data_IF_458133686070
#
_entry.id   IF_458133686070
#
_cell.length_a   1.000
_cell.length_b   1.000
_cell.length_c   1.000
_cell.angle_alpha   90.00
_cell.angle_beta   90.00
_cell.angle_gamma   90.00
#
_symmetry.space_group_name_H-M   'P 1'
#
loop_
_entity.id
_entity.type
_entity.pdbx_description
1 polymer ?
#
# COMPACT_ATOMS: atom_id res chain seq x y z
N UNK A 1 -19.25 29.89 4.96
CA UNK A 1 -18.99 28.40 5.99
C UNK A 1 -18.09 28.69 6.79
N UNK A 2 -18.24 28.93 7.60
CA UNK A 2 -17.36 29.14 9.04
C UNK A 2 -16.61 28.14 9.52
N UNK A 3 -15.60 27.81 9.77
CA UNK A 3 -14.79 26.89 10.67
C UNK A 3 -14.63 25.55 9.88
N UNK A 4 -14.15 25.42 8.57
CA UNK A 4 -13.34 23.86 8.12
C UNK A 4 -12.27 24.02 7.81
N UNK A 5 -11.60 23.73 9.36
CA UNK A 5 -10.03 23.59 9.37
C UNK A 5 -8.76 22.53 9.09
N UNK A 6 -9.40 21.56 8.55
CA UNK A 6 -9.40 20.61 8.21
C UNK A 6 -10.10 19.62 7.13
N UNK A 7 -9.36 19.20 6.25
CA UNK A 7 -10.41 18.07 5.48
C UNK A 7 -9.69 16.87 5.16
N UNK A 8 -10.32 15.58 5.18
CA UNK A 8 -9.69 14.62 5.01
C UNK A 8 -9.94 14.10 3.38
N UNK A 9 -8.84 14.10 2.28
CA UNK A 9 -9.43 13.96 0.97
C UNK A 9 -8.85 13.10 -0.11
N UNK A 10 -9.18 12.48 -0.96
CA UNK A 10 -8.35 11.69 -2.13
C UNK A 10 -7.29 12.21 -2.61
N UNK A 11 -6.27 12.39 -3.09
CA UNK A 11 -5.12 12.83 -3.35
C UNK A 11 -5.25 13.79 -4.86
N UNK A 12 -6.86 13.65 -5.47
CA UNK A 12 -7.03 13.74 -6.60
C UNK A 12 -7.47 15.36 -6.94
N UNK A 13 -6.15 15.72 -8.57
CA UNK A 13 -5.97 17.32 -8.21
C UNK A 13 -7.31 18.42 -8.04
N UNK A 14 -8.63 17.52 -8.95
CA UNK A 14 -9.84 18.22 -9.08
C UNK A 14 -10.51 18.74 -8.00
N UNK A 15 -10.42 16.97 -6.42
CA UNK A 15 -10.91 17.42 -5.55
C UNK A 15 -10.05 18.76 -4.35
N UNK A 16 -8.91 18.86 -4.49
CA UNK A 16 -7.92 19.68 -3.87
C UNK A 16 -8.73 20.86 -4.52
N UNK A 17 -8.70 21.14 -5.79
CA UNK A 17 -9.19 22.39 -6.26
C UNK A 17 -10.54 22.30 -5.85
N UNK A 18 -11.35 21.79 -5.68
CA UNK A 18 -12.82 22.18 -5.35
C UNK A 18 -13.06 22.02 -3.76
N UNK A 19 -12.30 21.71 -2.98
CA UNK A 19 -12.13 22.31 -1.59
C UNK A 19 -11.56 23.70 -1.19
N UNK A 20 -10.34 23.77 -2.09
CA UNK A 20 -10.22 25.13 -1.75
C UNK A 20 -10.34 26.54 -2.16
N UNK A 21 -11.42 26.10 -3.02
CA UNK A 21 -12.35 27.02 -4.01
C UNK A 21 -13.56 27.47 -2.81
N UNK A 22 -14.36 26.04 -2.07
CA UNK A 22 -15.11 26.10 -1.34
C UNK A 22 -14.82 26.81 0.37
N UNK A 23 -13.92 26.08 0.73
CA UNK A 23 -13.64 26.28 2.19
C UNK A 23 -12.11 26.96 2.46
N UNK A 24 -11.79 28.03 1.91
CA UNK A 24 -10.65 29.29 2.20
C UNK A 24 -9.12 28.40 2.05
N UNK A 25 -9.10 27.57 1.82
CA UNK A 25 -7.72 26.81 2.00
C UNK A 25 -7.33 26.27 3.63
N UNK A 26 -8.43 25.11 3.39
CA UNK A 26 -8.37 23.78 4.74
C UNK A 26 -6.91 23.00 4.94
N UNK A 27 -6.32 22.98 5.67
CA UNK A 27 -5.66 21.41 5.78
C UNK A 27 -5.83 20.59 5.31
N UNK A 28 -5.47 20.12 4.13
CA UNK A 28 -5.64 18.77 3.42
C UNK A 28 -4.89 18.08 3.47
N UNK A 29 -5.20 16.90 4.36
CA UNK A 29 -4.93 15.84 4.70
C UNK A 29 -4.90 14.22 3.78
N UNK A 30 -4.22 13.83 3.22
CA UNK A 30 -4.58 12.68 2.13
C UNK A 30 -5.63 11.66 3.39
N UNK A 31 -6.10 11.57 2.54
CA UNK A 31 -6.98 9.94 2.94
C UNK A 31 -6.19 8.54 2.89
N UNK A 32 -6.13 8.18 4.51
CA UNK A 32 -5.72 7.48 4.47
C UNK A 32 -5.77 5.69 3.46
N UNK A 33 -7.03 5.75 3.06
CA UNK A 33 -7.72 4.65 2.94
C UNK A 33 -6.76 4.48 1.14
N UNK A 34 -6.36 5.31 0.53
CA UNK A 34 -6.18 6.07 -0.90
C UNK A 34 -4.61 5.00 -0.81
N UNK A 35 -3.20 5.65 -0.26
CA UNK A 35 -2.43 5.13 -0.25
C UNK A 35 -2.42 3.80 -0.19
N UNK A 36 -2.93 3.41 1.32
CA UNK A 36 -2.89 1.47 1.53
C UNK A 36 -3.42 0.87 0.31
N UNK A 37 -4.27 1.70 -0.83
CA UNK A 37 -5.03 0.70 -1.91
C UNK A 37 -3.84 0.83 -2.77
N UNK A 38 -3.23 2.05 -3.33
CA UNK A 38 -1.99 1.37 -3.99
C UNK A 38 -0.73 0.99 -4.10
N UNK A 39 -0.84 0.79 -2.98
CA UNK A 39 0.28 -0.33 -2.97
C UNK A 39 -0.53 -2.15 -2.97
N UNK A 40 -1.49 -2.34 -2.51
CA UNK A 40 -2.14 -3.10 -2.61
C UNK A 40 -2.51 -3.36 -4.51
N UNK A 41 -2.84 -2.45 -4.57
CA UNK A 41 -2.72 -2.24 -6.92
C UNK A 41 -1.37 -2.42 -7.28
N UNK A 42 -0.30 -1.65 -6.45
CA UNK A 42 1.13 -2.09 -6.85
C UNK A 42 1.73 -3.77 -7.24
N UNK A 43 1.27 -3.61 -6.22
CA UNK A 43 1.86 -5.80 -5.78
C UNK A 43 0.39 -6.45 -6.60
N UNK A 44 -0.70 -6.56 -6.57
CA UNK A 44 -1.33 -6.97 -7.77
C UNK A 44 -0.75 -6.51 -8.95
N UNK A 45 -0.72 -5.73 -9.90
CA UNK A 45 0.27 -5.50 -11.28
C UNK A 45 1.04 -6.30 -11.18
N UNK A 46 2.33 -6.58 -10.09
CA UNK A 46 3.38 -7.30 -10.18
C UNK A 46 3.15 -8.61 -10.43
N UNK A 47 2.39 -9.61 -9.45
CA UNK A 47 1.49 -10.38 -9.81
C UNK A 47 1.03 -11.02 -10.78
N UNK A 48 0.15 -9.71 -11.26
CA UNK A 48 -0.64 -10.07 -13.03
C UNK A 48 0.76 -9.88 -14.03
N UNK A 49 1.75 -9.49 -14.02
CA UNK A 49 2.70 -9.43 -14.80
C UNK A 49 3.20 -10.74 -14.41
N UNK A 50 3.60 -11.20 -13.55
CA UNK A 50 5.18 -12.62 -13.11
C UNK A 50 4.15 -13.79 -13.33
N UNK A 51 2.51 -13.69 -13.31
CA UNK A 51 1.97 -14.82 -13.30
C UNK A 51 2.09 -15.46 -14.61
N UNK A 52 2.48 -14.12 -15.92
CA UNK A 52 2.13 -14.70 -17.26
C UNK A 52 3.10 -15.85 -17.80
N UNK A 53 4.06 -16.17 -17.08
CA UNK A 53 5.31 -17.24 -17.38
C UNK A 53 4.95 -18.21 -16.76
N UNK A 54 3.99 -18.39 -15.83
CA UNK A 54 3.46 -19.65 -14.71
C UNK A 54 2.81 -20.60 -15.45
N UNK A 55 2.61 -21.56 -15.00
CA UNK A 55 1.91 -22.49 -15.33
C UNK A 55 0.65 -22.15 -15.09
N UNK A 56 -0.58 -22.89 -15.99
CA UNK A 56 -1.78 -22.52 -16.00
C UNK A 56 -2.68 -22.88 -14.32
N UNK A 57 -2.23 -23.99 -13.89
CA UNK A 57 -2.70 -24.23 -12.62
C UNK A 57 -2.18 -22.91 -11.53
N UNK A 58 -0.88 -22.71 -11.41
CA UNK A 58 -0.15 -22.19 -10.40
C UNK A 58 -1.05 -20.75 -10.66
N UNK A 59 -0.71 -20.55 -11.82
CA UNK A 59 -1.86 -19.17 -12.44
C UNK A 59 -2.95 -18.63 -12.05
N UNK A 60 -3.80 -19.84 -11.88
CA UNK A 60 -5.57 -19.71 -11.32
C UNK A 60 -5.23 -19.64 -10.34
N UNK A 61 -4.32 -20.76 -9.03
CA UNK A 61 -4.16 -21.27 -7.80
C UNK A 61 -3.98 -19.79 -6.75
N UNK A 62 -2.82 -19.07 -7.40
CA UNK A 62 -2.61 -18.07 -6.97
C UNK A 62 -3.57 -16.78 -7.05
N UNK A 63 -4.31 -16.34 -8.19
CA UNK A 63 -5.76 -15.78 -8.69
C UNK A 63 -5.86 -16.13 -6.87
N UNK A 64 -6.59 -17.06 -6.71
CA UNK A 64 -7.53 -17.49 -5.65
C UNK A 64 -7.27 -17.25 -4.38
N UNK A 65 -5.50 -17.39 -4.00
CA UNK A 65 -4.97 -17.01 -2.81
C UNK A 65 -4.49 -15.72 -2.76
N UNK A 66 -4.71 -14.95 -3.60
CA UNK A 66 -3.83 -13.59 -3.88
C UNK A 66 -3.97 -12.62 -2.43
N UNK A 67 -4.87 -12.99 -1.47
CA UNK A 67 -4.88 -12.42 -0.29
C UNK A 67 -3.70 -12.99 0.53
N UNK A 68 -3.20 -13.65 0.58
CA UNK A 68 -1.70 -13.83 1.51
C UNK A 68 -0.89 -12.88 0.91
N UNK A 69 -0.28 -12.24 -0.10
CA UNK A 69 0.12 -11.63 -0.75
C UNK A 69 -0.36 -10.04 0.27
N UNK A 70 -1.42 -9.50 0.58
CA UNK A 70 -2.18 -8.16 0.94
C UNK A 70 -2.23 -8.91 2.62
N UNK A 71 -2.33 -9.75 2.71
CA UNK A 71 -2.07 -9.79 4.63
C UNK A 71 -0.88 -9.68 4.89
N UNK A 72 -0.55 -8.55 6.14
CA UNK A 72 0.48 -8.49 6.82
C UNK A 72 0.82 -10.12 7.56
N UNK A 73 1.86 -10.31 7.66
CA UNK A 73 2.95 -11.50 7.50
C UNK A 73 2.55 -12.40 8.56
N UNK A 74 2.71 -11.07 10.12
CA UNK A 74 2.13 -12.08 11.12
C UNK A 74 0.62 -12.42 11.39
N UNK A 75 -0.28 -11.97 10.61
CA UNK A 75 -1.26 -12.33 10.55
C UNK A 75 -1.64 -13.86 9.69
N UNK A 76 -0.82 -14.08 8.93
CA UNK A 76 -0.78 -15.25 8.20
C UNK A 76 -1.16 -16.53 9.07
N UNK A 77 -1.71 -17.44 8.47
CA UNK A 77 -1.88 -19.10 9.38
C UNK A 77 -0.61 -19.65 8.81
N UNK A 78 -0.28 -21.05 9.19
CA UNK A 78 0.74 -21.32 8.72
C UNK A 78 0.37 -22.04 7.20
N UNK A 79 -0.40 -22.44 6.88
CA UNK A 79 -0.85 -22.50 5.80
C UNK A 79 -1.41 -21.59 4.84
N UNK A 80 -1.39 -20.24 5.34
CA UNK A 80 -1.32 -19.11 4.33
C UNK A 80 -0.04 -18.86 4.10
N UNK A 81 0.67 -18.99 4.96
CA UNK A 81 2.36 -18.77 5.26
C UNK A 81 3.13 -19.34 3.66
N UNK A 82 2.86 -20.96 4.00
CA UNK A 82 3.48 -21.80 3.03
C UNK A 82 2.92 -21.12 1.43
N UNK A 83 1.82 -20.97 1.09
CA UNK A 83 1.51 -20.06 -0.06
C UNK A 83 2.03 -19.12 -0.36
N UNK A 84 2.18 -17.91 0.34
CA UNK A 84 3.09 -16.84 0.38
C UNK A 84 4.69 -17.45 0.25
N UNK A 85 5.54 -17.98 0.71
CA UNK A 85 6.70 -18.05 0.54
C UNK A 85 6.67 -19.08 -0.94
N UNK A 86 6.02 -19.96 -1.27
CA UNK A 86 5.70 -20.60 -2.14
C UNK A 86 5.60 -19.82 -3.61
N UNK A 87 4.81 -18.68 -3.33
CA UNK A 87 4.58 -17.51 -4.79
C UNK A 87 5.65 -16.76 -4.66
N UNK A 88 6.40 -16.45 -3.56
CA UNK A 88 7.15 -15.78 -3.40
C UNK A 88 9.19 -16.09 -3.99
N UNK A 89 9.26 -17.51 -4.17
CA UNK A 89 10.13 -18.36 -4.53
C UNK A 89 9.83 -18.46 -5.84
N UNK A 90 8.77 -18.16 -6.73
CA UNK A 90 8.41 -18.15 -8.39
C UNK A 90 8.59 -17.05 -8.39
N UNK A 91 9.01 -16.29 -8.13
CA UNK A 91 9.19 -14.50 -8.89
C UNK A 91 10.29 -13.82 -7.82
N UNK A 92 11.51 -13.86 -7.88
CA UNK A 92 12.14 -12.22 -7.39
C UNK A 92 11.31 -11.31 -7.55
N UNK A 93 11.02 -11.07 -8.60
CA UNK A 93 10.16 -9.09 -9.28
C UNK A 93 9.16 -9.48 -8.07
N UNK A 94 8.67 -10.18 -7.47
CA UNK A 94 7.05 -10.41 -6.93
C UNK A 94 7.31 -10.68 -5.42
N UNK A 95 8.53 -10.96 -4.85
CA UNK A 95 9.56 -10.88 -3.82
C UNK A 95 9.56 -10.04 -3.65
N UNK A 96 9.95 -8.46 -3.76
CA UNK A 96 11.01 -7.83 -3.98
C UNK A 96 9.43 -6.54 -4.01
N UNK A 97 8.95 -7.35 -4.56
CA UNK A 97 7.58 -5.92 -4.47
C UNK A 97 6.67 -6.69 -3.23
N UNK A 98 6.42 -7.52 -2.76
CA UNK A 98 6.00 -8.13 -1.08
C UNK A 98 7.13 -7.09 -0.39
N UNK A 99 7.94 -7.82 -0.10
CA UNK A 99 8.70 -7.10 0.94
C UNK A 99 8.85 -4.73 0.77
N UNK A 100 8.63 -4.78 0.20
CA UNK A 100 8.87 -3.47 0.02
C UNK A 100 7.56 -3.00 0.44
N UNK A 101 6.30 -3.85 0.25
CA UNK A 101 4.99 -3.38 0.70
C UNK A 101 5.28 -3.69 2.71
N UNK A 102 5.32 -4.74 2.50
CA UNK A 102 6.06 -5.08 4.25
C UNK A 102 6.64 -3.98 5.16
N UNK A 103 7.77 -3.86 3.92
CA UNK A 103 8.45 -2.38 4.64
C UNK A 103 7.61 -1.25 4.83
N UNK A 104 6.55 -0.73 4.25
CA UNK A 104 6.12 0.05 3.84
C UNK A 104 4.87 0.19 5.29
N UNK A 105 4.59 -1.19 4.87
CA UNK A 105 3.69 -1.62 6.47
C UNK A 105 3.74 -1.02 7.52
N UNK A 106 5.15 -1.81 7.89
CA UNK A 106 5.76 -1.62 9.24
C UNK A 106 5.97 0.00 9.70
N UNK A 107 6.37 1.15 8.42
CA UNK A 107 6.71 2.25 8.34
C UNK A 107 5.73 2.95 9.03
N UNK A 108 4.43 2.47 8.20
CA UNK A 108 2.87 3.27 8.02
C UNK A 108 2.44 3.22 9.24
N UNK A 109 2.19 2.04 10.35
CA UNK A 109 2.49 1.48 11.67
C UNK A 109 2.83 2.34 12.66
N UNK A 110 4.45 2.91 12.37
CA UNK A 110 4.99 3.50 13.29
C UNK A 110 4.86 4.84 12.81
N UNK A 111 4.32 5.36 11.93
CA UNK A 111 4.09 6.61 11.32
C UNK A 111 2.83 7.10 12.14
N UNK A 112 2.12 6.28 12.98
CA UNK A 112 0.69 6.62 13.82
C UNK A 112 1.07 6.73 15.10
N UNK A 113 2.45 6.07 15.60
CA UNK A 113 2.60 5.99 17.17
C UNK A 113 3.30 7.59 16.98
N UNK A 114 4.25 8.15 16.13
CA UNK A 114 4.91 9.78 16.32
C UNK A 114 3.55 10.75 16.44
N UNK A 115 4.13 11.84 16.89
CA UNK A 115 3.60 13.34 15.95
C UNK A 115 5.07 13.93 15.47
N UNK A 116 6.27 13.45 15.56
CA UNK A 116 7.27 14.10 14.49
C UNK A 116 6.89 13.54 13.01
N UNK A 117 6.41 14.88 12.57
CA UNK A 117 5.81 14.89 11.23
C UNK A 117 7.69 15.25 10.10
N UNK A 118 8.56 15.87 10.83
CA UNK A 118 9.87 15.29 10.07
C UNK A 118 10.37 14.58 9.80
N UNK A 119 10.00 13.73 11.64
CA UNK A 119 11.13 11.94 11.11
C UNK A 119 10.47 11.34 10.12
N UNK A 120 9.17 11.65 10.53
CA UNK A 120 7.59 10.58 9.57
C UNK A 120 8.62 10.77 8.30
N UNK A 121 8.54 11.96 7.74
CA UNK A 121 9.29 12.55 6.33
C UNK A 121 10.51 11.84 5.64
N UNK A 122 11.54 12.34 6.51
CA UNK A 122 13.07 11.61 6.78
C UNK A 122 12.74 10.17 6.38
N UNK A 123 12.28 9.26 7.07
CA UNK A 123 11.83 7.78 7.00
C UNK A 123 11.64 7.64 5.71
N UNK A 124 10.32 8.46 5.14
CA UNK A 124 9.58 7.96 4.18
C UNK A 124 10.50 8.17 2.57
N UNK A 125 11.66 9.19 2.42
CA UNK A 125 12.22 9.63 2.05
C UNK A 125 13.80 8.82 1.35
N UNK A 126 13.71 7.92 3.03
CA UNK A 126 14.72 7.05 2.84
C UNK A 126 13.99 5.47 1.79
N UNK A 127 12.81 6.11 1.81
CA UNK A 127 12.38 4.51 0.98
C UNK A 127 13.03 4.86 -0.28
N UNK A 128 13.43 6.03 -1.00
CA UNK A 128 13.60 6.40 -2.40
C UNK A 128 15.16 6.49 -2.60
N UNK A 129 15.93 6.42 -1.67
CA UNK A 129 17.63 6.03 -1.82
C UNK A 129 17.88 5.02 -1.95
#
# INVERSE_FOLDING_TARGET
>A
GADVELVVMDMNPSFKAAVKKALGRPVIIADRFHYCRYIYWAIDEVRRKVQKEWHAYDRKKCKRMRHVLYKRSGKLTEKHRWYLDRYLGMSEELKQAYELKEAYCEWFDWAKTTKNVAEVKSRLEAFYL
#
